data_IF_105167727554
#
_entry.id   IF_105167727554
#
_cell.length_a   1.000
_cell.length_b   1.000
_cell.length_c   1.000
_cell.angle_alpha   90.00
_cell.angle_beta   90.00
_cell.angle_gamma   90.00
#
_symmetry.space_group_name_H-M   'P 1'
#
loop_
_entity.id
_entity.type
_entity.pdbx_description
1 polymer ?
#
# COMPACT_ATOMS: atom_id res chain seq x y z
N UNK A 1 3.00 -12.06 24.50
CA UNK A 1 2.65 -11.40 23.91
C UNK A 1 0.91 -12.71 23.73
N UNK A 2 -0.53 -11.72 23.88
CA UNK A 2 -1.33 -13.22 23.90
C UNK A 2 -1.48 -13.65 22.54
N UNK A 3 -1.63 -14.78 21.97
CA UNK A 3 -1.78 -15.27 21.11
C UNK A 3 -3.42 -15.73 20.77
N UNK A 4 -3.47 -15.19 19.25
CA UNK A 4 -4.67 -16.10 18.79
C UNK A 4 -4.74 -17.17 18.15
N UNK A 5 -5.43 -18.09 18.58
CA UNK A 5 -5.50 -19.76 17.67
C UNK A 5 -6.97 -19.65 17.43
N UNK A 6 -6.96 -20.24 16.49
CA UNK A 6 -8.46 -20.15 15.44
C UNK A 6 -8.73 -21.80 16.08
N UNK A 7 -8.16 -22.69 16.58
CA UNK A 7 -8.95 -23.90 17.67
C UNK A 7 -9.47 -23.73 18.55
N UNK A 8 -9.42 -22.22 18.97
CA UNK A 8 -9.85 -22.18 20.25
C UNK A 8 -10.50 -20.55 20.20
N UNK A 9 -11.67 -20.11 19.72
CA UNK A 9 -12.49 -18.85 19.58
C UNK A 9 -12.76 -18.33 20.82
N UNK A 10 -12.46 -17.28 20.56
CA UNK A 10 -12.53 -16.15 21.73
C UNK A 10 -13.69 -15.03 21.52
N UNK A 11 -14.12 -14.44 22.54
CA UNK A 11 -14.26 -13.02 22.01
C UNK A 11 -13.41 -11.88 21.85
N UNK A 12 -13.24 -11.02 20.95
CA UNK A 12 -12.99 -10.42 20.36
C UNK A 12 -13.92 -8.64 20.25
N UNK A 13 -13.48 -7.84 20.64
CA UNK A 13 -13.68 -6.79 20.89
C UNK A 13 -12.68 -5.75 19.89
N UNK A 14 -13.52 -4.87 19.34
CA UNK A 14 -12.88 -4.09 17.87
C UNK A 14 -12.86 -2.49 18.41
N UNK A 15 -11.83 -1.32 18.89
CA UNK A 15 -12.38 -0.38 18.91
C UNK A 15 -11.85 0.79 17.48
N UNK A 16 -13.19 0.85 16.80
CA UNK A 16 -13.02 1.37 15.35
C UNK A 16 -12.96 0.35 14.72
N UNK A 17 -14.13 -0.60 14.42
CA UNK A 17 -14.22 -1.95 13.89
C UNK A 17 -14.67 -1.56 12.48
N UNK A 18 -15.27 -0.11 12.01
CA UNK A 18 -15.36 0.31 10.66
C UNK A 18 -14.61 0.82 9.29
N UNK A 19 -13.24 0.73 10.32
CA UNK A 19 -11.95 1.18 9.43
C UNK A 19 -11.34 -0.05 8.51
N UNK A 20 -11.20 0.17 7.62
CA UNK A 20 -11.18 -0.43 6.35
C UNK A 20 -10.57 -1.67 6.68
N UNK A 21 -9.30 -1.64 7.33
CA UNK A 21 -8.30 -2.60 7.84
C UNK A 21 -8.69 -3.60 8.95
N UNK A 22 -9.39 -2.68 9.86
CA UNK A 22 -10.24 -3.36 10.74
C UNK A 22 -11.27 -4.61 10.67
N UNK A 23 -12.36 -3.82 9.86
CA UNK A 23 -13.20 -4.70 9.97
C UNK A 23 -12.78 -6.00 8.98
N UNK A 24 -11.95 -6.04 7.57
CA UNK A 24 -11.53 -7.32 7.20
C UNK A 24 -10.87 -8.32 8.42
N UNK A 25 -10.06 -8.06 9.34
CA UNK A 25 -9.45 -8.51 10.25
C UNK A 25 -10.95 -9.15 11.64
N UNK A 26 -12.05 -8.13 11.67
CA UNK A 26 -13.21 -8.60 12.38
C UNK A 26 -13.63 -9.73 11.27
N UNK A 27 -14.01 -9.54 10.03
CA UNK A 27 -14.57 -10.49 9.23
C UNK A 27 -13.55 -12.19 8.79
N UNK A 28 -12.37 -12.00 9.29
CA UNK A 28 -11.63 -13.16 9.08
C UNK A 28 -12.04 -14.33 10.65
N UNK A 29 -12.24 -13.30 11.72
CA UNK A 29 -12.91 -14.05 13.09
C UNK A 29 -13.88 -14.34 12.98
N UNK A 30 -14.52 -13.82 12.47
CA UNK A 30 -16.36 -14.06 12.08
C UNK A 30 -16.34 -15.62 11.57
N UNK A 31 -15.40 -15.74 9.88
CA UNK A 31 -15.63 -17.00 9.18
C UNK A 31 -14.78 -18.18 9.93
N UNK A 32 -13.91 -18.18 11.29
CA UNK A 32 -12.96 -18.58 12.10
C UNK A 32 -14.08 -18.84 13.42
N UNK A 33 -14.76 -18.52 13.13
CA UNK A 33 -16.36 -19.35 14.60
C UNK A 33 -16.30 -17.70 15.78
N UNK A 34 -15.54 -16.97 15.94
CA UNK A 34 -15.32 -16.39 17.09
C UNK A 34 -16.04 -15.22 17.64
N UNK A 35 -16.54 -14.71 18.44
CA UNK A 35 -17.64 -13.91 18.68
C UNK A 35 -17.14 -12.76 18.69
N UNK A 36 -17.37 -11.70 17.87
CA UNK A 36 -16.59 -10.23 17.57
C UNK A 36 -17.93 -9.53 17.76
N UNK A 37 -17.33 -8.13 18.55
CA UNK A 37 -17.87 -6.80 18.83
C UNK A 37 -16.96 -5.92 18.37
N UNK A 38 -17.68 -4.31 18.49
CA UNK A 38 -16.83 -3.43 18.30
C UNK A 38 -17.28 -2.39 18.51
N UNK A 39 -17.05 -1.14 18.25
CA UNK A 39 -17.64 0.14 18.42
C UNK A 39 -17.06 0.88 16.91
N UNK A 40 -17.70 1.70 16.46
CA UNK A 40 -17.96 3.31 15.13
C UNK A 40 -18.56 4.05 16.03
N UNK A 41 -17.51 5.43 15.54
CA UNK A 41 -18.42 6.44 15.20
C UNK A 41 -19.65 6.55 14.71
N UNK A 42 -19.73 6.35 13.57
CA UNK A 42 -20.69 6.03 12.46
C UNK A 42 -21.20 4.63 11.83
N UNK A 43 -21.93 4.64 11.38
CA UNK A 43 -22.87 3.55 10.66
C UNK A 43 -22.32 3.11 9.51
N UNK A 44 -21.58 2.49 8.43
CA UNK A 44 -21.07 2.37 7.81
C UNK A 44 -21.57 1.03 6.45
N UNK A 45 -21.14 0.91 5.06
CA UNK A 45 -21.41 -0.14 4.62
C UNK A 45 -20.49 -1.43 5.29
N UNK A 46 -19.69 -1.23 5.48
CA UNK A 46 -18.55 -1.84 6.12
C UNK A 46 -19.06 -2.39 7.52
N UNK A 47 -19.59 -1.55 8.44
CA UNK A 47 -19.95 -2.36 9.82
C UNK A 47 -21.30 -3.35 9.55
N UNK A 48 -22.33 -2.25 8.38
CA UNK A 48 -23.17 -3.23 8.00
C UNK A 48 -23.60 -4.78 7.44
N UNK A 49 -22.46 -4.68 6.63
CA UNK A 49 -21.50 -5.79 6.39
C UNK A 49 -21.32 -6.76 7.48
N UNK A 50 -20.30 -6.28 8.34
CA UNK A 50 -19.85 -7.25 9.96
C UNK A 50 -20.94 -7.67 10.82
N UNK A 51 -22.19 -6.76 10.64
CA UNK A 51 -23.32 -7.11 11.24
C UNK A 51 -24.34 -8.33 11.04
N UNK A 52 -24.46 -8.02 9.24
CA UNK A 52 -24.95 -9.08 9.30
C UNK A 52 -24.41 -10.43 8.82
N UNK A 53 -22.96 -10.44 9.26
CA UNK A 53 -21.82 -11.82 9.38
C UNK A 53 -22.28 -12.53 10.72
N UNK A 54 -22.60 -11.62 11.45
CA UNK A 54 -22.67 -11.77 13.17
C UNK A 54 -21.78 -11.05 14.22
N UNK A 55 -21.21 -9.87 13.44
CA UNK A 55 -20.64 -9.20 14.72
C UNK A 55 -21.99 -8.10 15.11
N UNK A 56 -21.47 -8.23 16.28
CA UNK A 56 -22.38 -7.04 17.53
C UNK A 56 -21.33 -5.42 17.11
N UNK A 57 -21.93 -4.44 17.25
CA UNK A 57 -21.71 -3.45 16.87
C UNK A 57 -22.31 -1.90 17.61
N UNK A 58 -21.07 -1.41 18.30
CA UNK A 58 -21.83 -0.07 18.97
C UNK A 58 -21.43 1.01 18.62
N UNK A 59 -22.10 1.94 18.31
CA UNK A 59 -22.21 3.54 17.52
C UNK A 59 -22.66 4.24 18.35
N UNK A 60 -21.51 5.60 18.18
CA UNK A 60 -21.61 6.95 18.82
C UNK A 60 -20.46 7.27 18.54
N UNK A 61 -20.35 9.06 19.53
CA UNK A 61 -18.90 9.91 19.67
C UNK A 61 -19.59 10.60 20.67
N UNK A 62 -18.67 10.39 21.83
CA UNK A 62 -17.31 9.57 22.19
C UNK A 62 -17.90 8.32 22.50
N UNK A 63 -17.39 7.27 21.91
CA UNK A 63 -17.28 5.53 22.49
C UNK A 63 -17.77 5.63 24.18
N UNK A 64 -18.36 4.64 24.81
CA UNK A 64 -18.58 4.76 25.79
C UNK A 64 -17.63 3.11 26.58
N UNK A 65 -17.12 3.44 27.53
CA UNK A 65 -16.83 2.78 28.74
C UNK A 65 -17.70 1.14 28.90
N UNK A 66 -18.98 1.20 28.98
CA UNK A 66 -19.70 0.70 29.62
C UNK A 66 -20.03 -0.67 28.20
N UNK A 67 -19.10 -0.29 26.74
CA UNK A 67 -19.26 -1.29 25.46
C UNK A 67 -17.96 -2.63 25.97
N UNK A 68 -17.45 -2.05 26.84
CA UNK A 68 -16.18 -2.87 27.48
C UNK A 68 -16.93 -3.94 28.39
N UNK A 69 -17.18 -5.38 28.45
CA UNK A 69 -17.77 -6.07 29.28
C UNK A 69 -16.86 -7.04 29.93
N UNK A 70 -17.60 -7.73 30.90
CA UNK A 70 -16.44 -8.78 31.42
C UNK A 70 -16.58 -9.95 30.57
N UNK A 71 -17.18 -10.64 29.41
CA UNK A 71 -16.98 -11.77 29.04
C UNK A 71 -16.47 -11.35 27.70
N UNK A 72 -15.46 -10.08 27.27
CA UNK A 72 -14.64 -9.97 26.54
C UNK A 72 -13.14 -10.29 26.91
N UNK A 73 -13.06 -11.28 26.11
CA UNK A 73 -11.18 -11.74 26.05
C UNK A 73 -10.20 -11.03 25.39
N UNK A 74 -10.29 -10.47 24.58
CA UNK A 74 -9.21 -9.63 23.85
C UNK A 74 -9.53 -8.34 23.15
N UNK A 75 -9.23 -6.94 23.45
CA UNK A 75 -9.32 -5.86 22.69
C UNK A 75 -8.18 -5.62 21.24
N UNK A 76 -9.02 -5.43 20.33
CA UNK A 76 -8.31 -4.67 19.16
C UNK A 76 -8.34 -3.11 19.01
N UNK A 77 -7.25 -2.50 18.86
CA UNK A 77 -7.30 -1.41 18.86
C UNK A 77 -6.23 -0.82 17.52
N UNK A 78 -6.85 0.14 16.93
CA UNK A 78 -5.70 1.19 15.58
C UNK A 78 -5.12 2.44 16.51
N UNK A 79 -3.99 3.13 16.03
CA UNK A 79 -3.49 4.04 16.02
C UNK A 79 -3.86 5.03 16.44
N UNK A 80 -5.34 5.42 15.49
CA UNK A 80 -5.90 6.85 15.99
C UNK A 80 -6.80 6.18 17.54
N UNK A 81 -6.42 5.81 18.17
CA UNK A 81 -7.15 5.40 19.32
C UNK A 81 -6.62 6.25 20.08
N UNK A 82 -6.37 7.05 20.67
CA UNK A 82 -5.81 8.16 21.94
C UNK A 82 -5.56 7.53 23.79
N UNK A 83 -5.31 7.44 24.55
CA UNK A 83 -5.01 7.40 25.71
C UNK A 83 -6.38 7.94 26.77
N UNK A 84 -7.20 9.02 26.06
CA UNK A 84 -8.60 9.60 26.05
C UNK A 84 -9.61 8.94 26.04
N UNK A 85 -9.79 7.60 24.77
CA UNK A 85 -11.06 6.78 24.35
C UNK A 85 -11.07 6.48 25.91
N UNK A 86 -12.42 6.34 26.00
CA UNK A 86 -12.89 5.75 27.54
C UNK A 86 -13.23 3.95 27.24
N UNK A 87 -13.28 3.37 25.65
CA UNK A 87 -13.38 2.52 25.86
C UNK A 87 -11.49 1.74 26.16
N UNK A 88 -11.01 2.30 25.52
CA UNK A 88 -9.65 2.00 25.49
C UNK A 88 -8.82 1.87 27.13
N UNK A 89 -9.02 3.00 27.73
CA UNK A 89 -9.25 3.31 29.36
C UNK A 89 -9.51 2.24 30.28
N UNK A 90 -10.40 1.73 29.63
CA UNK A 90 -11.83 0.83 30.78
C UNK A 90 -11.70 -0.38 30.44
N UNK A 91 -10.69 -0.61 29.18
CA UNK A 91 -9.82 -2.27 28.82
C UNK A 91 -9.02 -2.19 29.22
N UNK A 92 -8.05 -1.01 29.52
CA UNK A 92 -7.11 -1.03 30.61
C UNK A 92 -7.32 -1.23 31.77
N UNK A 93 -8.21 -0.87 32.80
CA UNK A 93 -8.75 -1.09 33.53
C UNK A 93 -9.16 -2.32 34.53
N UNK A 94 -9.95 -3.27 32.99
CA UNK A 94 -9.98 -4.31 33.50
C UNK A 94 -9.39 -5.02 33.44
N UNK A 95 -7.60 -4.53 33.07
CA UNK A 95 -6.58 -5.63 32.79
C UNK A 95 -6.90 -6.28 31.19
N UNK A 96 -7.51 -6.32 30.43
CA UNK A 96 -7.52 -7.20 29.19
C UNK A 96 -6.22 -7.36 28.98
N UNK A 97 -6.37 -8.10 28.06
CA UNK A 97 -5.30 -8.58 26.94
C UNK A 97 -5.84 -7.41 25.75
N UNK A 98 -4.69 -6.41 25.37
CA UNK A 98 -5.00 -5.40 24.47
C UNK A 98 -4.10 -5.81 23.05
N UNK A 99 -4.17 -5.34 21.75
CA UNK A 99 -3.16 -5.94 20.58
C UNK A 99 -3.55 -4.43 19.86
N UNK A 100 -2.67 -3.78 19.44
CA UNK A 100 -2.18 -2.87 18.17
C UNK A 100 -2.98 -3.60 17.37
N UNK A 101 -3.47 -3.41 16.05
CA UNK A 101 -3.97 -3.78 14.81
C UNK A 101 -2.58 -4.77 14.29
N UNK A 102 -1.75 -4.07 14.28
CA UNK A 102 -0.58 -4.74 13.23
C UNK A 102 -0.33 -5.81 14.08
N UNK A 103 -0.02 -6.13 15.57
CA UNK A 103 0.42 -6.77 16.36
C UNK A 103 -1.11 -8.16 16.00
N UNK A 104 -2.53 -7.87 16.02
CA UNK A 104 -3.12 -8.46 16.11
C UNK A 104 -2.99 -9.52 14.79
N UNK A 105 -2.70 -8.52 13.66
CA UNK A 105 -2.53 -9.08 12.11
C UNK A 105 -1.62 -10.09 12.69
N UNK A 106 -0.03 -9.55 12.66
CA UNK A 106 0.94 -10.46 12.77
C UNK A 106 0.40 -12.26 13.78
N UNK A 107 -0.16 -12.27 15.28
CA UNK A 107 -1.34 -13.06 15.62
C UNK A 107 -2.13 -13.92 14.86
N UNK A 108 -2.58 -13.36 13.80
CA UNK A 108 -3.18 -13.90 13.10
C UNK A 108 -2.71 -15.07 11.63
N UNK A 109 -1.85 -14.41 11.39
CA UNK A 109 -0.78 -14.99 10.70
C UNK A 109 -0.24 -16.33 11.04
N UNK A 110 0.26 -16.75 12.06
CA UNK A 110 0.64 -17.92 12.71
C UNK A 110 -0.43 -18.76 12.38
N UNK A 111 -1.28 -18.86 12.39
CA UNK A 111 -2.71 -19.49 11.68
C UNK A 111 -2.61 -20.58 10.75
N UNK A 112 -1.63 -19.58 9.65
CA UNK A 112 -1.77 -20.11 8.40
C UNK A 112 -0.24 -21.17 7.98
N UNK A 113 0.03 -22.13 7.18
CA UNK A 113 1.00 -22.90 6.91
C UNK A 113 2.15 -22.01 6.00
N UNK A 114 1.68 -21.25 5.27
CA UNK A 114 2.51 -20.23 4.77
C UNK A 114 1.97 -18.82 4.59
N UNK A 115 2.60 -18.00 5.67
CA UNK A 115 2.22 -15.99 5.55
C UNK A 115 3.34 -15.86 4.96
N UNK A 116 3.05 -15.10 4.36
CA UNK A 116 3.69 -14.21 3.08
C UNK A 116 3.54 -12.45 3.65
N UNK A 117 4.95 -11.99 3.72
CA UNK A 117 4.78 -10.46 4.25
C UNK A 117 5.20 -9.44 2.88
N UNK A 118 4.70 -8.49 2.21
CA UNK A 118 5.12 -8.05 1.25
C UNK A 118 5.89 -6.47 1.82
N UNK A 119 6.96 -6.26 2.05
CA UNK A 119 7.47 -5.11 2.69
C UNK A 119 8.42 -4.32 1.64
N UNK A 120 8.93 -3.21 1.76
CA UNK A 120 9.59 -2.15 1.15
C UNK A 120 8.65 -0.51 1.33
N UNK A 121 9.72 0.26 0.98
CA UNK A 121 9.66 1.49 1.30
C UNK A 121 8.33 1.96 0.48
N UNK A 122 8.31 1.53 -1.27
CA UNK A 122 7.37 1.67 -2.35
C UNK A 122 7.12 0.25 -2.71
N UNK A 123 5.83 0.50 -3.65
CA UNK A 123 5.30 -0.98 -4.53
C UNK A 123 4.92 -1.67 -3.45
N UNK A 124 4.59 -1.84 -2.44
CA UNK A 124 4.10 -2.98 -1.24
C UNK A 124 2.52 -3.34 -2.17
N UNK A 125 1.59 -2.34 -2.18
CA UNK A 125 0.37 -2.39 -2.20
C UNK A 125 0.38 -3.08 -3.13
N UNK A 126 1.00 -2.41 -5.19
CA UNK A 126 1.05 -3.19 -6.02
C UNK A 126 1.71 -4.57 -6.18
N UNK A 127 2.35 -5.11 -5.48
CA UNK A 127 3.21 -6.41 -5.27
C UNK A 127 2.21 -7.25 -4.72
N UNK A 128 1.57 -6.90 -3.85
CA UNK A 128 0.40 -7.52 -2.92
C UNK A 128 -0.36 -7.89 -4.02
N UNK A 129 -0.64 -7.07 -4.56
CA UNK A 129 -1.88 -7.26 -5.43
C UNK A 129 -1.61 -7.74 -6.86
N UNK A 130 -0.60 -7.98 -7.50
CA UNK A 130 -0.14 -8.96 -8.22
C UNK A 130 0.19 -9.97 -7.90
N UNK A 131 0.78 -10.67 -6.60
CA UNK A 131 0.90 -11.73 -6.13
C UNK A 131 -0.81 -12.55 -5.63
N UNK A 132 -1.19 -11.56 -4.99
CA UNK A 132 -3.07 -12.12 -4.77
C UNK A 132 -3.82 -12.33 -6.31
N UNK A 133 -3.73 -11.91 -7.42
CA UNK A 133 -4.35 -11.59 -8.54
C UNK A 133 -3.67 -13.00 -9.38
N UNK A 134 -2.39 -13.53 -9.00
CA UNK A 134 -1.47 -15.00 -9.16
C UNK A 134 -2.10 -15.86 -8.37
N UNK A 135 -2.69 -15.77 -7.25
CA UNK A 135 -3.34 -16.65 -6.13
C UNK A 135 -4.56 -17.12 -6.77
N UNK A 136 -5.29 -15.71 -7.05
CA UNK A 136 -6.55 -16.43 -6.90
C UNK A 136 -6.60 -17.08 -8.77
N UNK A 137 -6.30 -16.53 -9.80
CA UNK A 137 -5.98 -17.02 -10.76
C UNK A 137 -5.97 -18.46 -10.81
N UNK A 138 -4.86 -18.94 -10.14
CA UNK A 138 -4.37 -20.07 -9.61
C UNK A 138 -5.32 -21.37 -8.87
N UNK A 139 -6.29 -20.38 -8.29
CA UNK A 139 -7.35 -20.95 -7.64
C UNK A 139 -6.58 -21.82 -5.98
N UNK A 140 -6.03 -21.03 -5.84
CA UNK A 140 -5.05 -21.89 -4.69
C UNK A 140 -5.83 -21.31 -3.12
N UNK A 141 -6.97 -20.67 -3.21
CA UNK A 141 -8.45 -19.75 -1.95
C UNK A 141 -7.53 -18.95 -0.76
N UNK A 142 -6.72 -18.17 -1.17
CA UNK A 142 -5.96 -17.47 -0.25
C UNK A 142 -6.99 -16.43 0.73
N UNK A 143 -6.36 -16.17 2.23
CA UNK A 143 -6.81 -14.95 2.88
C UNK A 143 -5.55 -13.94 2.40
N UNK A 144 -6.45 -12.82 2.37
CA UNK A 144 -5.06 -11.44 1.78
C UNK A 144 -5.77 -10.77 2.49
N UNK A 145 -4.72 -9.89 2.92
CA UNK A 145 -4.88 -8.32 3.42
C UNK A 145 -3.73 -7.22 2.75
N UNK A 146 -4.73 -6.53 1.71
CA UNK A 146 -3.66 -5.50 1.03
C UNK A 146 -4.15 -4.18 1.40
N UNK A 147 -3.05 -3.27 0.96
CA UNK A 147 -2.96 -1.68 1.73
C UNK A 147 -4.00 -0.91 0.73
N UNK A 148 -4.73 -1.50 -0.59
CA UNK A 148 -5.60 -0.70 -1.39
C UNK A 148 -6.57 -1.93 -1.52
N UNK A 149 -7.83 -0.82 -2.15
CA UNK A 149 -8.63 -1.95 -3.19
C UNK A 149 -7.82 -2.27 -3.97
N UNK A 150 -8.08 -4.06 -4.01
CA UNK A 150 -8.24 -4.78 -5.17
C UNK A 150 -9.72 -5.19 -5.92
N UNK A 151 -10.00 -4.58 -7.01
CA UNK A 151 -11.51 -4.84 -7.98
C UNK A 151 -11.64 -6.25 -7.95
N UNK A 152 -10.72 -7.21 -7.58
CA UNK A 152 -11.13 -8.64 -8.05
C UNK A 152 -11.90 -8.92 -7.10
N UNK A 153 -11.66 -8.88 -6.16
CA UNK A 153 -12.29 -9.34 -4.31
C UNK A 153 -13.24 -7.91 -3.78
N UNK A 154 -13.29 -7.13 -4.59
CA UNK A 154 -14.17 -5.95 -4.29
C UNK A 154 -14.11 -5.41 -3.01
N UNK A 155 -12.84 -5.27 -2.72
CA UNK A 155 -11.87 -5.00 -1.31
C UNK A 155 -10.61 -4.97 -0.99
N UNK A 156 -10.32 -5.20 0.60
CA UNK A 156 -8.69 -4.85 0.25
C UNK A 156 -8.56 -6.03 1.66
N UNK A 157 -9.71 -6.96 1.71
CA UNK A 157 -9.44 -8.80 2.32
C UNK A 157 -9.80 -8.89 2.21
N UNK A 158 -9.76 -10.51 1.87
CA UNK A 158 -10.39 -11.55 1.35
C UNK A 158 -9.97 -12.37 2.39
N UNK A 159 -11.25 -13.30 3.02
CA UNK A 159 -10.71 -14.56 3.58
C UNK A 159 -10.79 -15.88 2.77
N UNK A 160 -9.95 -16.73 2.31
CA UNK A 160 -9.69 -17.91 1.96
C UNK A 160 -9.46 -19.09 2.79
N UNK A 161 -9.53 -19.97 2.86
CA UNK A 161 -9.47 -21.25 3.11
C UNK A 161 -8.37 -22.16 3.19
N UNK A 162 -7.60 -21.85 2.47
CA UNK A 162 -5.88 -22.54 2.26
C UNK A 162 -4.80 -22.08 3.39
N UNK A 163 -3.92 -22.46 3.61
CA UNK A 163 -2.28 -21.95 4.54
C UNK A 163 -2.03 -21.14 3.87
N UNK A 164 -2.83 -20.11 2.50
CA UNK A 164 -1.80 -19.17 1.99
C UNK A 164 -2.18 -18.21 3.33
N UNK A 165 -1.95 -17.23 3.69
CA UNK A 165 -2.02 -15.90 3.90
C UNK A 165 -0.80 -14.88 3.25
N UNK A 166 -1.33 -13.68 2.43
CA UNK A 166 -0.86 -12.57 2.00
C UNK A 166 -0.73 -11.69 3.03
N UNK A 167 0.26 -10.57 3.31
CA UNK A 167 0.15 -9.72 4.17
C UNK A 167 0.80 -7.94 3.62
N UNK A 168 0.41 -7.21 3.25
CA UNK A 168 1.31 -6.36 3.16
C UNK A 168 1.68 -5.69 4.37
N UNK A 169 3.08 -5.28 4.61
CA UNK A 169 4.32 -5.44 5.58
C UNK A 169 5.06 -3.70 5.72
N UNK A 170 3.50 -2.37 6.65
CA UNK A 170 4.25 -1.54 6.71
C UNK A 170 5.49 -1.36 7.37
N UNK A 171 6.54 -0.60 6.98
CA UNK A 171 7.81 0.01 8.29
C UNK A 171 7.79 0.85 9.03
N UNK A 172 6.44 1.64 8.80
CA UNK A 172 6.13 2.99 9.15
C UNK A 172 5.73 2.50 10.84
N UNK A 173 6.37 2.97 11.92
CA UNK A 173 6.10 2.74 13.28
C UNK A 173 6.82 1.14 13.64
N UNK A 174 7.78 0.65 13.18
CA UNK A 174 8.41 -0.60 12.89
C UNK A 174 6.75 -1.51 12.79
N UNK A 175 5.53 -1.36 12.38
CA UNK A 175 4.73 -2.15 12.67
C UNK A 175 4.86 -3.72 11.84
N UNK A 176 5.74 -4.13 11.16
CA UNK A 176 5.97 -5.01 10.38
C UNK A 176 6.74 -5.92 11.33
N UNK A 177 7.14 -5.20 12.22
CA UNK A 177 8.15 -5.97 13.38
C UNK A 177 7.27 -6.90 14.31
N UNK A 178 6.04 -6.86 14.15
CA UNK A 178 4.83 -7.20 15.08
C UNK A 178 4.57 -8.91 13.94
N UNK A 179 4.80 -9.01 12.64
CA UNK A 179 4.39 -10.30 12.17
C UNK A 179 5.51 -10.92 11.92
N UNK A 180 4.81 -12.62 11.23
CA UNK A 180 5.05 -13.88 11.57
C UNK A 180 5.63 -14.48 10.47
N UNK A 181 6.18 -13.74 9.44
CA UNK A 181 6.15 -14.29 8.08
C UNK A 181 7.00 -15.69 7.74
N UNK A 182 6.19 -16.67 7.28
CA UNK A 182 7.23 -17.52 6.63
C UNK A 182 8.30 -17.19 5.52
N UNK A 183 7.47 -16.42 4.39
CA UNK A 183 7.96 -16.09 3.30
C UNK A 183 7.90 -14.49 3.37
N UNK A 184 9.32 -13.72 3.53
CA UNK A 184 9.34 -12.13 3.37
C UNK A 184 9.96 -11.87 1.79
N UNK A 185 9.31 -10.25 1.54
CA UNK A 185 9.65 -10.29 0.57
C UNK A 185 10.07 -8.74 0.82
N UNK A 186 11.09 -8.05 0.16
CA UNK A 186 12.19 -6.40 0.73
C UNK A 186 12.00 -6.05 -1.04
N UNK A 187 11.26 -4.96 -1.51
CA UNK A 187 11.05 -4.53 -2.72
C UNK A 187 12.06 -3.60 -2.95
N UNK A 188 12.58 -2.65 -1.76
CA UNK A 188 13.20 -1.74 -2.00
C UNK A 188 13.43 -0.93 -0.52
N UNK A 189 14.19 -0.03 -0.44
CA UNK A 189 14.67 0.35 0.97
C UNK A 189 15.43 2.07 0.82
N UNK A 190 14.53 3.10 0.99
CA UNK A 190 14.84 4.15 0.67
C UNK A 190 14.33 5.03 2.20
N UNK A 191 14.82 6.48 2.31
CA UNK A 191 14.42 7.35 3.12
C UNK A 191 13.05 7.95 2.88
N UNK A 192 12.04 7.34 4.04
CA UNK A 192 11.16 8.01 4.43
C UNK A 192 10.47 7.85 5.71
N UNK A 193 9.50 8.21 6.84
CA UNK A 193 8.76 8.40 7.38
C UNK A 193 9.95 8.75 8.37
N UNK A 194 10.38 9.69 8.05
CA UNK A 194 11.61 11.06 8.87
C UNK A 194 11.08 11.07 10.23
N UNK A 195 9.80 11.19 10.37
CA UNK A 195 8.59 11.59 11.53
C UNK A 195 9.10 10.32 12.60
N UNK A 196 9.58 9.25 12.10
CA UNK A 196 9.76 8.17 12.79
C UNK A 196 11.14 7.37 13.14
N UNK A 197 11.76 7.07 12.11
CA UNK A 197 13.04 7.03 11.66
C UNK A 197 13.91 8.54 11.29
N UNK A 198 15.00 7.97 12.08
CA UNK A 198 16.21 8.53 12.19
C UNK A 198 17.00 8.91 10.79
N UNK A 199 17.63 8.23 10.04
CA UNK A 199 17.49 8.18 8.97
C UNK A 199 17.77 6.71 8.17
N UNK A 200 18.24 6.45 7.26
CA UNK A 200 18.48 5.55 5.94
C UNK A 200 19.42 4.57 7.21
N UNK A 201 19.30 4.65 7.66
CA UNK A 201 20.62 2.85 8.48
C UNK A 201 19.48 3.04 9.34
N UNK A 202 18.84 3.51 9.93
CA UNK A 202 17.85 3.31 11.38
C UNK A 202 16.78 2.24 10.34
N UNK A 203 16.42 2.56 9.21
CA UNK A 203 15.39 2.01 8.02
C UNK A 203 16.09 0.89 8.20
N UNK A 204 16.85 0.78 7.19
CA UNK A 204 17.93 -0.57 6.89
C UNK A 204 17.79 -1.39 8.29
N UNK A 205 18.26 -0.91 9.40
CA UNK A 205 18.14 -1.64 10.50
C UNK A 205 16.85 -2.01 10.82
N UNK A 206 15.84 -1.64 10.87
CA UNK A 206 14.59 -1.99 10.84
C UNK A 206 14.12 -3.35 9.99
N UNK A 207 14.51 -2.90 8.72
CA UNK A 207 14.37 -4.49 7.33
C UNK A 207 15.35 -4.82 7.63
N UNK A 208 16.45 -5.10 8.32
CA UNK A 208 17.47 -6.18 8.66
C UNK A 208 16.64 -6.80 9.96
N UNK A 209 16.26 -6.16 11.08
CA UNK A 209 15.07 -6.92 11.80
C UNK A 209 14.09 -7.54 11.32
N UNK A 210 12.97 -6.91 10.45
CA UNK A 210 12.06 -7.49 9.69
C UNK A 210 12.75 -9.29 9.04
N UNK A 211 13.60 -9.29 7.92
CA UNK A 211 14.42 -10.36 7.88
C UNK A 211 15.06 -10.97 8.33
N UNK A 212 14.83 -11.27 10.01
CA UNK A 212 15.25 -11.92 10.91
C UNK A 212 14.06 -12.30 11.09
N UNK A 213 12.72 -12.14 10.94
CA UNK A 213 11.68 -13.03 12.14
C UNK A 213 11.47 -14.39 10.70
N UNK A 214 12.22 -14.38 10.10
CA UNK A 214 11.89 -15.41 8.83
C UNK A 214 12.58 -16.78 9.58
N UNK A 215 11.65 -17.98 10.26
CA UNK A 215 12.34 -19.35 10.14
C UNK A 215 13.13 -20.29 9.12
N UNK A 216 14.15 -20.65 9.83
CA UNK A 216 15.36 -21.57 9.53
C UNK A 216 14.86 -22.08 7.80
N UNK A 217 13.16 -22.65 7.71
CA UNK A 217 12.84 -22.95 6.79
C UNK A 217 12.20 -22.03 5.56
N UNK A 218 12.36 -20.93 5.81
CA UNK A 218 11.76 -19.62 5.34
C UNK A 218 12.38 -18.96 4.59
N UNK A 219 11.85 -18.74 3.33
CA UNK A 219 12.32 -17.83 2.24
C UNK A 219 12.17 -16.18 2.26
N UNK A 220 13.38 -15.37 2.14
CA UNK A 220 13.61 -13.98 2.18
C UNK A 220 13.83 -13.96 0.35
N UNK A 221 12.80 -13.17 0.01
CA UNK A 221 13.05 -12.64 -1.75
C UNK A 221 13.51 -10.53 -1.49
N UNK A 222 14.51 -10.51 -1.52
CA UNK A 222 14.93 -9.22 -1.73
C UNK A 222 15.42 -8.82 -3.13
N UNK A 223 15.12 -7.57 -3.56
CA UNK A 223 15.72 -6.88 -4.50
C UNK A 223 17.68 -6.37 -4.71
N UNK A 224 17.99 -7.27 -5.38
CA UNK A 224 19.38 -6.99 -5.75
C UNK A 224 20.12 -5.88 -6.32
N UNK A 225 18.66 -4.33 -6.50
CA UNK A 225 19.57 -3.22 -7.04
C UNK A 225 19.32 -2.49 -5.11
N UNK A 226 19.27 -3.16 -4.51
CA UNK A 226 19.27 -2.39 -2.75
C UNK A 226 20.80 -2.24 -2.85
N UNK A 227 21.16 -1.03 -2.79
CA UNK A 227 22.92 -1.14 -2.26
C UNK A 227 23.05 -1.55 -1.27
N UNK A 228 23.75 -2.15 -1.27
CA UNK A 228 24.90 -3.48 0.24
C UNK A 228 23.49 -3.98 0.80
N UNK A 229 22.48 -5.00 -0.30
CA UNK A 229 21.46 -5.62 0.29
C UNK A 229 21.97 -6.71 1.22
N UNK A 230 22.87 -7.46 1.36
CA UNK A 230 24.05 -7.86 1.80
C UNK A 230 24.18 -8.08 3.39
N UNK A 231 24.45 -6.80 3.51
CA UNK A 231 24.32 -6.35 5.32
C UNK A 231 22.96 -6.88 5.67
N UNK A 232 21.93 -6.70 4.81
CA UNK A 232 20.38 -7.04 5.57
C UNK A 232 20.40 -8.73 5.43
N UNK A 233 20.81 -9.22 4.80
CA UNK A 233 20.93 -10.53 4.92
C UNK A 233 21.71 -11.65 5.18
N UNK A 234 23.01 -10.65 5.63
CA UNK A 234 23.88 -10.98 6.90
C UNK A 234 23.98 -12.34 7.71
N UNK A 235 23.84 -13.39 7.93
CA UNK A 235 23.59 -14.10 9.05
C UNK A 235 22.61 -14.49 9.45
N UNK A 236 20.95 -14.58 7.95
CA UNK A 236 19.93 -15.46 8.17
C UNK A 236 19.43 -16.82 7.90
N UNK A 237 19.48 -17.61 8.57
CA UNK A 237 19.11 -18.63 8.19
C UNK A 237 18.66 -19.66 7.60
N UNK A 238 17.23 -18.21 6.91
CA UNK A 238 16.80 -18.72 5.87
C UNK A 238 17.09 -18.66 4.92
N UNK A 239 16.39 -19.29 3.80
CA UNK A 239 16.77 -18.98 2.21
C UNK A 239 16.89 -17.85 1.81
N UNK A 240 17.57 -17.25 1.00
CA UNK A 240 17.65 -15.77 0.20
C UNK A 240 17.61 -16.01 -1.27
N UNK A 241 16.98 -15.25 -1.78
CA UNK A 241 16.55 -15.36 -3.60
C UNK A 241 16.75 -13.90 -3.88
N UNK A 242 17.66 -13.06 -4.58
CA UNK A 242 17.41 -12.00 -5.46
C UNK A 242 16.60 -11.80 -6.70
N UNK A 243 16.02 -10.83 -6.50
CA UNK A 243 15.30 -10.11 -7.76
C UNK A 243 15.97 -8.61 -8.30
N UNK A 244 15.92 -8.32 -9.21
CA UNK A 244 16.31 -7.01 -9.75
C UNK A 244 16.44 -6.82 -11.24
N UNK A 245 17.36 -5.85 -11.94
CA UNK A 245 17.41 -5.11 -13.36
C UNK A 245 18.63 -5.67 -13.95
N UNK A 246 19.14 -6.78 -13.16
CA UNK A 246 20.46 -6.81 -13.99
C UNK A 246 20.69 -8.77 -13.41
N UNK A 247 21.45 -9.22 -14.33
CA UNK A 247 21.74 -10.88 -14.41
C UNK A 247 22.87 -11.08 -13.22
N UNK A 248 23.48 -9.68 -12.27
CA UNK A 248 23.55 -10.33 -10.97
C UNK A 248 22.81 -10.87 -9.88
N UNK A 249 21.35 -10.66 -10.44
CA UNK A 249 20.28 -11.03 -9.14
C UNK A 249 19.61 -12.26 -9.68
N UNK A 250 19.34 -13.09 -9.29
CA UNK A 250 18.63 -14.54 -9.50
C UNK A 250 17.17 -14.72 -10.21
N UNK A 251 16.15 -13.63 -10.19
CA UNK A 251 15.31 -13.08 -11.23
C UNK A 251 15.89 -11.68 -11.98
N UNK A 252 15.81 -11.92 -13.07
CA UNK A 252 16.00 -10.43 -13.68
C UNK A 252 15.47 -10.25 -14.94
N UNK A 253 15.66 -8.96 -15.72
CA UNK A 253 14.63 -8.72 -16.86
C UNK A 253 15.14 -8.81 -18.00
N UNK A 254 15.01 -9.16 -19.27
CA UNK A 254 16.04 -8.64 -20.40
C UNK A 254 14.92 -8.77 -21.42
N UNK A 255 15.71 -8.06 -23.04
CA UNK A 255 14.54 -7.47 -23.97
C UNK A 255 13.07 -7.08 -23.64
N UNK A 256 13.28 -5.95 -22.43
CA UNK A 256 12.12 -5.10 -22.47
C UNK A 256 11.72 -4.05 -23.90
N UNK A 257 10.56 -4.49 -23.56
CA UNK A 257 9.79 -3.44 -24.79
C UNK A 257 8.42 -2.77 -24.39
N UNK A 258 7.85 -1.87 -25.21
CA UNK A 258 6.43 -1.36 -24.64
C UNK A 258 5.64 -0.99 -25.74
N UNK A 259 4.88 -1.40 -25.79
CA UNK A 259 3.88 -1.18 -26.80
C UNK A 259 3.22 0.44 -26.84
N UNK A 260 2.35 0.62 -27.83
CA UNK A 260 1.44 1.55 -28.16
C UNK A 260 0.68 2.20 -26.79
N UNK A 261 0.30 1.32 -25.57
CA UNK A 261 -0.75 1.68 -24.45
C UNK A 261 0.63 2.12 -23.66
N UNK A 262 2.02 1.90 -23.47
CA UNK A 262 3.01 1.73 -22.43
C UNK A 262 2.95 0.32 -22.15
N UNK A 263 2.42 -0.45 -22.30
CA UNK A 263 2.40 -1.83 -21.11
C UNK A 263 4.05 -2.67 -21.63
N UNK A 264 4.50 -3.13 -20.50
CA UNK A 264 5.67 -3.45 -20.73
C UNK A 264 5.80 -5.18 -20.87
N UNK A 265 6.37 -5.00 -21.82
CA UNK A 265 6.88 -6.96 -22.57
C UNK A 265 8.67 -7.20 -22.21
N UNK A 266 8.50 -8.13 -21.64
CA UNK A 266 9.72 -8.47 -21.73
C UNK A 266 9.80 -10.29 -20.71
N UNK A 267 11.45 -10.63 -21.36
CA UNK A 267 12.29 -11.91 -21.19
C UNK A 267 12.42 -11.66 -19.46
N UNK A 268 11.81 -13.13 -18.53
CA UNK A 268 12.37 -13.29 -17.04
C UNK A 268 12.95 -14.39 -17.22
N UNK A 269 14.27 -13.56 -16.51
CA UNK A 269 15.40 -15.30 -16.46
C UNK A 269 14.89 -15.81 -14.89
N UNK A 270 14.88 -16.74 -14.53
CA UNK A 270 14.82 -17.46 -13.27
C UNK A 270 16.17 -17.97 -12.68
N UNK A 271 15.73 -18.63 -11.66
CA UNK A 271 16.34 -19.02 -10.54
C UNK A 271 17.76 -20.32 -11.31
N UNK A 272 16.45 -21.40 -11.90
CA UNK A 272 16.57 -22.26 -12.49
C UNK A 272 17.27 -21.90 -13.54
N UNK A 273 17.23 -21.51 -14.46
CA UNK A 273 17.89 -20.93 -15.98
C UNK A 273 16.80 -20.89 -16.85
N UNK A 274 15.91 -20.73 -16.42
CA UNK A 274 14.33 -20.94 -17.41
C UNK A 274 14.21 -19.71 -18.28
N UNK A 275 13.68 -19.34 -19.04
CA UNK A 275 13.54 -17.85 -19.66
C UNK A 275 12.35 -17.89 -20.05
N UNK A 276 11.37 -16.87 -19.75
CA UNK A 276 9.66 -16.77 -20.45
C UNK A 276 9.09 -15.52 -20.32
N UNK A 277 8.76 -15.29 -21.74
CA UNK A 277 8.13 -13.94 -21.79
C UNK A 277 7.03 -13.68 -20.75
N UNK A 278 6.97 -12.14 -20.68
CA UNK A 278 5.85 -11.85 -19.80
C UNK A 278 5.59 -10.15 -20.32
N UNK A 279 4.11 -10.02 -20.18
CA UNK A 279 3.82 -8.81 -20.20
C UNK A 279 2.40 -8.28 -19.00
N UNK A 280 3.04 -7.08 -18.98
CA UNK A 280 2.69 -6.32 -17.58
C UNK A 280 0.98 -5.42 -18.41
N UNK A 281 -0.09 -5.90 -18.01
CA UNK A 281 -1.36 -4.62 -17.56
C UNK A 281 -1.37 -3.23 -16.63
N UNK A 282 -0.40 -3.42 -16.18
CA UNK A 282 0.18 -2.08 -15.32
C UNK A 282 1.37 -1.17 -16.39
N UNK A 283 1.24 0.02 -16.13
CA UNK A 283 2.16 0.46 -16.40
C UNK A 283 3.29 1.62 -15.42
N UNK A 284 4.35 1.43 -16.15
CA UNK A 284 5.49 2.19 -15.10
C UNK A 284 7.00 0.59 -15.15
N UNK A 285 8.32 1.27 -15.30
CA UNK A 285 9.25 0.43 -15.38
C UNK A 285 9.29 -0.47 -13.92
N UNK A 286 9.42 0.65 -12.89
CA UNK A 286 9.18 0.07 -11.37
C UNK A 286 8.11 -1.14 -10.95
N UNK A 287 7.32 -1.39 -11.74
CA UNK A 287 6.39 -2.16 -11.95
C UNK A 287 6.98 -3.41 -12.60
N UNK A 288 7.73 -3.47 -13.34
CA UNK A 288 8.85 -4.84 -13.93
C UNK A 288 9.29 -5.73 -12.53
N UNK A 289 10.09 -4.58 -11.69
CA UNK A 289 10.46 -5.23 -10.37
C UNK A 289 9.54 -5.89 -9.76
N UNK A 290 8.33 -5.42 -9.44
CA UNK A 290 7.65 -5.58 -8.51
C UNK A 290 7.03 -6.82 -8.88
N UNK A 291 7.12 -7.25 -10.23
CA UNK A 291 6.41 -8.51 -11.16
C UNK A 291 7.17 -9.70 -10.98
N UNK A 292 8.75 -8.92 -10.94
CA UNK A 292 9.66 -10.12 -10.81
C UNK A 292 9.45 -10.75 -9.29
N UNK A 293 9.63 -10.02 -8.25
CA UNK A 293 9.26 -10.81 -6.97
C UNK A 293 7.91 -11.49 -7.37
N UNK A 294 7.01 -11.16 -7.41
CA UNK A 294 5.64 -11.93 -7.83
C UNK A 294 5.68 -13.20 -8.78
N UNK A 295 6.60 -12.82 -9.88
CA UNK A 295 7.02 -14.34 -10.11
C UNK A 295 7.90 -15.25 -9.97
N UNK A 296 8.73 -14.53 -8.85
CA UNK A 296 9.75 -14.74 -7.86
C UNK A 296 8.87 -16.30 -6.64
N UNK A 297 7.88 -15.44 -6.29
CA UNK A 297 6.64 -16.12 -5.28
C UNK A 297 6.57 -17.48 -5.93
N UNK A 298 5.75 -17.17 -7.03
CA UNK A 298 4.82 -18.14 -8.32
C UNK A 298 5.57 -19.27 -8.43
N UNK A 299 6.78 -19.26 -8.41
CA UNK A 299 7.55 -20.30 -8.67
C UNK A 299 8.08 -21.21 -7.59
N UNK A 300 8.58 -19.99 -6.73
CA UNK A 300 8.22 -20.77 -5.35
C UNK A 300 6.98 -22.02 -4.78
N UNK A 301 5.71 -21.06 -5.04
CA UNK A 301 5.13 -22.06 -4.78
C UNK A 301 4.41 -22.95 -5.80
N UNK A 302 4.91 -23.26 -6.84
CA UNK A 302 5.23 -24.31 -7.70
C UNK A 302 4.10 -23.76 -8.85
N UNK A 303 3.00 -22.80 -8.71
CA UNK A 303 1.66 -21.87 -9.54
C UNK A 303 2.40 -22.18 -11.13
N UNK A 304 1.74 -22.59 -11.84
CA UNK A 304 1.75 -22.59 -13.33
C UNK A 304 1.84 -20.86 -14.13
N UNK A 305 2.96 -21.09 -14.69
CA UNK A 305 3.26 -19.34 -15.50
C UNK A 305 2.33 -19.22 -16.17
N UNK A 306 1.71 -20.02 -16.88
CA UNK A 306 -0.02 -19.64 -17.54
C UNK A 306 -0.45 -19.07 -16.51
N UNK A 307 -1.51 -19.16 -15.59
CA UNK A 307 -1.80 -18.65 -14.50
C UNK A 307 -0.70 -16.99 -14.56
N UNK A 308 0.30 -17.63 -13.67
CA UNK A 308 1.33 -16.15 -13.10
C UNK A 308 1.17 -14.90 -14.64
N UNK A 309 1.24 -15.65 -15.87
CA UNK A 309 1.60 -14.79 -17.06
C UNK A 309 0.00 -14.10 -17.39
N UNK A 310 -0.87 -15.01 -17.12
CA UNK A 310 -2.75 -14.43 -17.61
C UNK A 310 -2.92 -13.06 -16.02
N UNK A 311 -2.63 -13.93 -15.20
CA UNK A 311 -2.73 -12.84 -13.70
C UNK A 311 -2.22 -11.41 -14.07
N UNK A 312 -0.78 -11.23 -14.73
CA UNK A 312 0.00 -10.32 -14.59
C UNK A 312 -0.54 -9.20 -16.04
N UNK A 313 -0.89 -10.14 -17.05
CA UNK A 313 -1.39 -9.46 -18.13
C UNK A 313 -2.80 -8.49 -17.83
N UNK A 314 -3.56 -9.07 -16.97
CA UNK A 314 -5.29 -8.94 -16.52
C UNK A 314 -5.27 -7.98 -15.45
N UNK A 315 -4.11 -7.97 -15.04
CA UNK A 315 -3.70 -6.81 -13.66
C UNK A 315 -3.58 -5.23 -14.04
N UNK A 316 -4.44 -4.46 -13.79
CA UNK A 316 -4.41 -3.37 -14.29
C UNK A 316 -4.05 -2.67 -13.15
N UNK A 317 -3.94 -2.84 -12.12
CA UNK A 317 -3.63 -2.25 -10.88
C UNK A 317 -4.33 -2.16 -9.67
N UNK A 318 -4.41 -1.57 -8.18
CA UNK A 318 -5.38 -1.13 -7.57
C UNK A 318 -6.22 0.70 -7.86
N UNK A 319 -6.97 0.57 -6.95
CA UNK A 319 -7.58 1.74 -7.00
C UNK A 319 -6.30 2.84 -6.40
N UNK A 320 -6.27 4.16 -7.29
CA UNK A 320 -5.37 4.91 -6.59
C UNK A 320 -3.56 4.56 -6.99
N UNK A 321 -3.61 3.81 -7.95
CA UNK A 321 -1.70 3.22 -8.48
C UNK A 321 -2.23 3.60 -10.15
N UNK A 322 -2.26 5.07 -10.40
CA UNK A 322 -1.76 5.01 -11.93
C UNK A 322 -3.75 4.69 -12.21
N UNK A 323 -4.69 5.11 -11.71
CA UNK A 323 -5.91 4.17 -11.86
C UNK A 323 -6.60 5.52 -13.25
N UNK A 324 -6.77 4.91 -13.88
CA UNK A 324 -7.80 5.46 -15.26
C UNK A 324 -8.95 5.90 -14.52
N UNK A 325 -9.44 7.16 -14.41
CA UNK A 325 -10.71 7.56 -13.98
C UNK A 325 -11.63 7.93 -14.50
N UNK A 326 -11.04 7.99 -16.02
CA UNK A 326 -12.13 8.46 -16.97
C UNK A 326 -11.56 9.84 -17.68
N UNK A 327 -12.54 10.22 -18.87
CA UNK A 327 -12.50 11.56 -20.21
C UNK A 327 -13.64 12.66 -20.10
N UNK A 328 -12.60 13.42 -19.99
CA UNK A 328 -13.80 14.87 -19.72
C UNK A 328 -13.27 15.51 -21.24
N UNK A 329 -14.46 15.70 -21.66
CA UNK A 329 -13.61 16.76 -22.88
C UNK A 329 -12.77 16.48 -24.07
N UNK A 330 -12.44 15.17 -24.01
CA UNK A 330 -10.71 14.78 -24.36
C UNK A 330 -9.48 14.61 -23.56
N UNK A 331 -10.04 14.98 -22.24
CA UNK A 331 -8.67 15.35 -21.72
C UNK A 331 -9.06 13.93 -20.42
N UNK A 332 -8.11 12.97 -20.69
CA UNK A 332 -7.86 11.78 -20.02
C UNK A 332 -7.38 12.39 -18.52
N UNK A 333 -7.95 11.44 -17.17
CA UNK A 333 -8.14 11.97 -15.88
C UNK A 333 -7.48 10.28 -15.28
N UNK A 334 -6.39 10.44 -15.09
CA UNK A 334 -5.77 9.29 -13.98
C UNK A 334 -5.73 9.95 -12.35
N UNK A 335 -6.01 9.10 -11.92
CA UNK A 335 -5.25 9.84 -10.01
C UNK A 335 -4.18 8.64 -9.92
N UNK A 336 -3.08 9.04 -8.84
CA UNK A 336 -2.23 8.09 -8.19
C UNK A 336 -1.94 8.95 -6.79
N UNK A 337 -1.82 7.69 -5.68
CA UNK A 337 -1.74 7.68 -4.11
C UNK A 337 -0.19 8.32 -4.36
N UNK A 338 0.66 7.97 -5.25
CA UNK A 338 2.37 8.93 -5.05
C UNK A 338 2.25 10.26 -4.61
N UNK A 339 2.78 10.09 -3.35
CA UNK A 339 3.36 11.23 -1.87
C UNK A 339 4.82 11.53 -1.45
N UNK A 340 5.60 10.60 -2.33
CA UNK A 340 6.80 10.69 -1.74
C UNK A 340 7.60 10.96 -3.70
N UNK A 341 8.80 11.80 -3.49
CA UNK A 341 9.49 12.34 -4.70
C UNK A 341 10.08 10.53 -5.48
N UNK A 342 10.61 9.69 -5.24
CA UNK A 342 10.48 9.09 -5.90
C UNK A 342 9.25 8.36 -6.48
N UNK A 343 7.88 8.07 -5.76
CA UNK A 343 7.16 7.45 -6.44
C UNK A 343 6.07 8.39 -7.33
N UNK A 344 6.63 9.97 -7.48
CA UNK A 344 6.07 10.57 -8.39
C UNK A 344 6.88 10.75 -9.38
N UNK A 345 8.04 10.95 -9.22
CA UNK A 345 8.78 10.42 -10.20
C UNK A 345 8.63 9.00 -11.43
N UNK A 346 8.28 8.23 -10.72
CA UNK A 346 7.98 6.60 -11.43
C UNK A 346 6.62 6.83 -12.32
N UNK A 347 5.59 7.89 -11.50
CA UNK A 347 4.36 7.98 -12.48
C UNK A 347 4.21 8.82 -13.14
N UNK A 348 4.75 10.05 -13.17
CA UNK A 348 5.07 10.97 -14.03
C UNK A 348 6.10 10.50 -15.22
N UNK A 349 7.16 9.37 -14.80
CA UNK A 349 7.76 8.60 -15.92
C UNK A 349 6.98 7.82 -16.97
N UNK A 350 5.85 6.94 -15.83
CA UNK A 350 5.33 6.20 -16.48
C UNK A 350 4.10 6.90 -17.22
N UNK A 351 3.81 7.93 -17.12
CA UNK A 351 2.81 9.04 -18.13
C UNK A 351 3.33 9.62 -18.83
N UNK A 352 4.46 9.89 -19.12
CA UNK A 352 5.30 10.22 -20.42
C UNK A 352 5.10 9.50 -21.47
N UNK A 353 4.96 7.95 -21.09
CA UNK A 353 5.16 6.74 -22.03
C UNK A 353 3.34 7.10 -22.50
N UNK A 354 2.34 7.55 -21.95
CA UNK A 354 1.06 7.60 -22.19
C UNK A 354 0.66 8.62 -23.66
N UNK A 355 0.31 8.03 -24.14
CA UNK A 355 -0.28 9.21 -25.14
C UNK A 355 -1.00 10.57 -24.66
N UNK A 356 -0.86 11.28 -24.78
CA UNK A 356 -1.42 12.97 -24.47
C UNK A 356 -0.38 14.21 -25.63
N UNK A 357 -0.85 15.01 -25.06
CA UNK A 357 -0.36 16.80 -25.55
C UNK A 357 0.03 17.30 -24.98
N UNK A 358 -0.26 17.15 -23.96
CA UNK A 358 0.19 18.02 -22.54
C UNK A 358 -0.18 17.22 -21.19
N UNK A 359 1.38 17.00 -20.67
CA UNK A 359 0.99 16.12 -19.20
C UNK A 359 0.24 17.29 -17.61
N UNK A 360 -0.14 17.16 -17.53
CA UNK A 360 -0.64 17.92 -16.04
C UNK A 360 -0.78 16.78 -15.21
N UNK A 361 -0.06 17.56 -14.00
CA UNK A 361 -0.09 16.67 -12.91
C UNK A 361 -0.27 18.03 -11.52
N UNK A 362 -1.63 17.54 -10.93
CA UNK A 362 -2.44 18.33 -9.97
C UNK A 362 -1.93 17.71 -9.01
N UNK A 363 -0.59 18.26 -7.92
CA UNK A 363 -0.44 17.68 -6.59
C UNK A 363 -0.75 18.05 -5.35
N UNK A 364 -1.20 17.06 -4.45
CA UNK A 364 -1.30 17.50 -2.92
C UNK A 364 -0.18 17.14 -2.16
N UNK A 365 0.46 18.30 -1.60
CA UNK A 365 1.62 17.20 -0.74
C UNK A 365 1.20 16.85 0.32
N UNK A 366 1.96 15.83 0.88
CA UNK A 366 1.10 15.32 2.43
C UNK A 366 2.59 15.40 3.42
N UNK A 367 1.41 15.96 4.56
CA UNK A 367 1.98 16.11 6.19
C UNK A 367 3.17 17.54 5.76
N UNK A 368 3.53 18.22 6.65
CA UNK A 368 3.95 19.60 6.57
C UNK A 368 5.41 18.58 7.14
N UNK A 369 6.07 17.87 7.62
CA UNK A 369 7.26 17.44 7.77
C UNK A 369 7.80 17.09 6.58
N UNK A 370 7.07 16.39 6.00
CA UNK A 370 7.80 15.55 4.83
C UNK A 370 7.84 16.29 3.41
N UNK A 371 6.55 17.54 3.34
CA UNK A 371 7.09 18.10 2.08
C UNK A 371 8.24 19.16 3.07
N UNK A 372 8.55 19.83 3.91
CA UNK A 372 9.93 20.56 4.24
C UNK A 372 11.03 19.60 4.01
N UNK A 373 11.21 18.12 4.34
CA UNK A 373 12.00 17.50 4.63
C UNK A 373 12.42 17.17 3.07
N UNK A 374 11.73 16.89 1.62
CA UNK A 374 12.29 16.44 0.78
C UNK A 374 11.34 17.98 -0.07
N UNK A 375 11.31 18.98 -0.14
CA UNK A 375 10.82 20.13 -0.84
C UNK A 375 12.07 20.22 -2.07
N UNK A 376 13.21 20.17 -2.45
CA UNK A 376 13.72 20.19 -3.39
C UNK A 376 13.65 18.94 -4.05
N UNK A 377 13.76 17.52 -3.70
CA UNK A 377 13.03 16.24 -4.67
C UNK A 377 12.03 16.55 -4.91
N UNK A 378 10.89 17.22 -4.29
CA UNK A 378 9.78 17.34 -4.74
C UNK A 378 9.18 18.13 -6.34
N UNK A 379 9.92 19.17 -6.18
CA UNK A 379 10.04 20.48 -7.14
C UNK A 379 11.08 19.79 -8.57
N UNK A 380 12.13 18.74 -8.31
CA UNK A 380 12.75 17.79 -9.11
C UNK A 380 11.70 16.89 -10.11
N UNK A 381 10.95 15.99 -8.82
CA UNK A 381 10.18 15.26 -9.58
C UNK A 381 8.54 15.83 -10.10
N UNK A 382 8.39 16.71 -9.98
CA UNK A 382 7.13 17.30 -10.40
C UNK A 382 7.55 18.21 -11.55
N UNK A 383 8.85 18.51 -11.76
CA UNK A 383 9.37 18.95 -12.41
C UNK A 383 9.47 18.40 -14.47
N UNK A 384 8.86 16.63 -13.79
CA UNK A 384 8.87 15.78 -15.07
C UNK A 384 7.48 16.38 -16.06
N UNK A 385 6.14 16.78 -15.08
CA UNK A 385 5.25 17.34 -16.04
C UNK A 385 5.29 18.52 -17.38
N UNK A 386 4.45 18.62 -17.58
CA UNK A 386 4.76 20.13 -18.71
C UNK A 386 4.27 21.22 -17.65
N UNK A 387 2.68 20.92 -17.24
CA UNK A 387 2.25 21.78 -16.13
C UNK A 387 2.26 21.19 -14.70
N UNK A 388 2.55 22.12 -13.79
CA UNK A 388 1.72 21.82 -12.46
C UNK A 388 0.83 22.30 -11.72
N UNK A 389 -0.35 21.49 -11.19
CA UNK A 389 -1.20 22.18 -10.43
C UNK A 389 -0.91 22.06 -8.58
N UNK A 390 -0.66 22.89 -7.83
CA UNK A 390 -0.24 22.46 -6.25
C UNK A 390 -1.84 22.61 -5.59
N UNK A 391 -2.00 21.98 -4.75
CA UNK A 391 -3.29 22.02 -4.02
C UNK A 391 -2.80 22.43 -2.27
N UNK A 392 -3.38 22.77 -1.37
CA UNK A 392 -2.91 23.04 0.11
C UNK A 392 -2.08 21.76 0.54
N UNK A 393 -1.39 21.85 1.61
CA UNK A 393 -0.81 20.50 2.05
C UNK A 393 -1.74 20.06 2.96
N UNK A 394 -1.98 18.57 2.58
CA UNK A 394 -3.19 17.41 3.38
C UNK A 394 -1.81 17.11 4.76
N UNK A 395 -2.50 18.16 5.91
CA UNK A 395 -1.93 17.76 7.52
C UNK A 395 -2.00 16.74 7.63
N UNK A 396 -2.91 16.15 7.61
CA UNK A 396 -3.35 14.62 7.95
C UNK A 396 -3.30 14.54 9.20
N UNK A 397 -2.11 14.16 10.29
CA UNK A 397 -2.05 13.74 11.50
C UNK A 397 -1.12 15.41 12.46
N UNK A 398 -0.91 16.32 11.56
CA UNK A 398 0.08 17.48 11.92
C UNK A 398 -1.03 18.08 12.01
N UNK A 399 -0.29 19.18 12.94
CA UNK A 399 -0.55 20.80 12.63
C UNK A 399 0.53 21.94 12.45
N UNK A 400 0.63 22.85 11.43
CA UNK A 400 1.34 23.00 10.99
C UNK A 400 2.23 23.71 12.29
N UNK A 401 3.53 23.15 12.50
CA UNK A 401 4.51 24.32 13.14
C UNK A 401 6.05 24.60 12.45
N UNK A 402 5.81 24.86 11.16
CA UNK A 402 7.21 24.75 10.49
C UNK A 402 7.12 25.85 9.22
N UNK A 403 5.61 25.90 9.15
CA UNK A 403 5.98 27.65 8.63
C UNK A 403 6.18 27.11 7.15
N UNK A 404 5.54 26.73 6.34
CA UNK A 404 5.67 25.59 5.39
C UNK A 404 4.50 25.44 4.43
N UNK A 405 4.39 26.27 3.45
CA UNK A 405 3.28 26.25 2.16
C UNK A 405 3.32 25.22 1.00
N UNK A 406 2.42 25.09 -0.01
CA UNK A 406 2.72 25.08 -1.57
C UNK A 406 3.16 25.88 -1.93
N UNK A 407 2.84 27.14 -1.74
CA UNK A 407 3.74 28.20 -2.14
C UNK A 407 5.38 28.15 -2.30
N UNK A 408 5.68 27.77 -0.95
CA UNK A 408 7.65 27.48 -0.93
C UNK A 408 7.88 26.17 -2.32
N UNK A 409 6.78 25.04 -2.45
CA UNK A 409 7.20 24.39 -3.69
C UNK A 409 6.65 25.06 -4.73
N UNK A 410 5.76 25.50 -4.98
CA UNK A 410 5.49 26.52 -6.23
C UNK A 410 7.12 26.92 -6.63
N UNK A 411 7.34 27.87 -5.76
CA UNK A 411 8.82 29.03 -6.19
C UNK A 411 9.72 28.13 -6.71
N UNK A 412 9.74 26.66 -5.94
CA UNK A 412 11.08 25.77 -6.10
C UNK A 412 10.65 24.82 -8.02
N UNK A 413 9.35 24.92 -8.38
CA UNK A 413 9.07 24.11 -9.34
C UNK A 413 9.49 25.12 -10.61
N UNK A 414 9.30 26.21 -10.02
CA UNK A 414 9.56 27.30 -11.20
C UNK A 414 10.76 27.45 -11.34
N UNK A 415 11.02 27.41 -10.42
CA UNK A 415 13.08 27.40 -10.77
C UNK A 415 12.89 26.55 -11.48
N UNK A 416 12.81 25.17 -11.17
CA UNK A 416 12.84 24.22 -12.43
C UNK A 416 12.90 24.06 -13.95
N UNK A 417 11.96 25.32 -14.01
CA UNK A 417 11.60 25.73 -15.77
C UNK A 417 10.58 25.72 -16.15
N UNK A 418 9.54 25.55 -15.18
CA UNK A 418 7.95 24.60 -15.33
C UNK A 418 7.11 25.53 -14.95
N UNK A 419 5.68 25.36 -15.50
CA UNK A 419 4.92 26.37 -15.53
C UNK A 419 4.35 25.76 -13.82
N UNK A 420 4.06 26.24 -13.30
CA UNK A 420 3.59 25.87 -11.92
C UNK A 420 2.30 26.70 -10.98
N UNK A 421 1.52 26.27 -10.73
CA UNK A 421 -0.05 26.79 -10.28
C UNK A 421 -0.35 26.41 -9.04
N UNK A 422 -1.20 27.54 -8.08
CA UNK A 422 -1.09 26.69 -6.78
C UNK A 422 -2.52 27.67 -6.41
N UNK A 423 -3.63 26.99 -5.70
CA UNK A 423 -4.70 27.33 -5.34
C UNK A 423 -5.13 26.45 -4.16
N UNK A 424 -5.67 27.57 -3.32
CA UNK A 424 -6.16 26.73 -2.13
C UNK A 424 -7.56 25.89 -1.83
N UNK A 425 -8.40 26.02 -2.90
CA UNK A 425 -9.78 24.69 -2.90
C UNK A 425 -9.51 24.51 -4.44
N UNK A 426 -10.12 22.98 -4.03
CA UNK A 426 -10.30 22.23 -5.05
C UNK A 426 -11.60 23.15 -6.48
N UNK A 427 -12.24 23.77 -5.88
CA UNK A 427 -13.13 24.06 -6.46
C UNK A 427 -12.34 25.42 -8.31
N UNK A 428 -11.66 26.06 -7.18
CA UNK A 428 -10.63 26.84 -8.21
C UNK A 428 -9.87 26.14 -9.01
N UNK A 429 -9.04 24.68 -8.70
CA UNK A 429 -8.54 23.95 -9.15
C UNK A 429 -9.11 23.36 -10.47
N UNK A 430 -9.99 23.25 -10.09
CA UNK A 430 -11.50 22.44 -11.28
C UNK A 430 -11.64 23.34 -12.61
N UNK A 431 -11.83 25.14 -11.60
CA UNK A 431 -12.62 25.92 -12.81
C UNK A 431 -11.14 26.26 -13.63
N UNK A 432 -10.16 25.72 -13.18
CA UNK A 432 -8.77 26.72 -14.08
C UNK A 432 -8.24 25.24 -14.89
N UNK A 433 -8.64 23.79 -14.63
CA UNK A 433 -8.77 22.94 -15.48
C UNK A 433 -9.62 23.25 -16.69
N UNK A 434 -10.70 23.44 -16.24
CA UNK A 434 -12.12 23.60 -17.60
C UNK A 434 -11.43 24.35 -18.36
N UNK A 435 -10.79 25.53 -17.66
CA UNK A 435 -10.30 26.97 -19.34
C UNK A 435 -9.16 26.60 -19.53
N UNK A 436 -8.30 25.59 -19.15
CA UNK A 436 -7.23 25.79 -19.71
C UNK A 436 -6.31 24.34 -20.20
N UNK A 437 -7.05 23.29 -19.94
CA UNK A 437 -6.61 22.06 -20.69
C UNK A 437 -7.73 21.62 -21.57
N UNK A 438 -7.08 21.14 -22.91
CA UNK A 438 -7.66 20.44 -23.83
C UNK A 438 -7.76 19.33 -24.53
N UNK A 439 -8.29 18.90 -25.69
CA UNK A 439 -8.89 17.54 -25.74
C UNK A 439 -7.03 17.11 -26.14
N UNK A 440 -7.45 15.81 -25.74
CA UNK A 440 -5.74 15.12 -25.97
C UNK A 440 -4.78 15.52 -24.50
N UNK A 441 -4.98 16.16 -23.60
CA UNK A 441 -4.31 16.34 -22.47
C UNK A 441 -3.99 15.23 -21.66
N UNK A 442 -3.39 14.85 -21.08
CA UNK A 442 -3.42 13.79 -19.50
C UNK A 442 -3.13 14.40 -18.26
N UNK A 443 -4.70 14.82 -17.95
CA UNK A 443 -4.20 15.28 -15.78
C UNK A 443 -4.37 13.92 -15.26
N UNK A 444 -3.44 13.99 -14.34
CA UNK A 444 -3.01 13.54 -13.07
C UNK A 444 -3.44 14.14 -11.64
N UNK A 445 -4.33 13.72 -11.45
CA UNK A 445 -4.37 14.21 -9.71
C UNK A 445 -3.57 13.39 -8.70
N UNK A 446 -2.97 13.60 -7.78
CA UNK A 446 -1.28 13.04 -7.11
C UNK A 446 -1.04 13.34 -5.61
N UNK A 447 -1.41 12.22 -4.45
CA UNK A 447 -1.02 12.78 -3.45
C UNK A 447 -1.94 11.63 -2.78
N UNK A 448 -1.31 11.29 -1.43
CA UNK A 448 -2.22 10.42 -0.12
C UNK A 448 -3.51 11.29 0.57
N UNK A 449 -3.74 12.48 0.11
CA UNK A 449 -4.88 13.05 0.33
C UNK A 449 -6.46 12.65 -0.12
N UNK A 450 -6.92 14.10 -0.26
CA UNK A 450 -8.67 13.87 -0.87
C UNK A 450 -8.10 14.49 -1.83
N UNK A 451 -7.12 14.42 -2.90
CA UNK A 451 -6.84 15.24 -4.15
C UNK A 451 -7.59 14.36 -5.16
N UNK A 452 -7.68 13.07 -4.92
CA UNK A 452 -8.65 12.24 -5.97
C UNK A 452 -10.06 12.72 -6.09
N UNK A 453 -10.64 13.06 -5.37
CA UNK A 453 -11.82 14.17 -5.13
C UNK A 453 -12.10 15.19 -6.77
N UNK A 454 -11.05 15.83 -7.15
CA UNK A 454 -10.84 16.83 -8.19
C UNK A 454 -11.01 16.17 -9.58
N UNK A 455 -10.66 15.09 -9.69
CA UNK A 455 -10.59 14.11 -10.98
C UNK A 455 -11.99 13.61 -10.74
N UNK A 456 -12.77 13.18 -10.00
CA UNK A 456 -13.91 12.74 -9.84
C UNK A 456 -14.99 13.66 -9.79
N UNK A 457 -14.68 14.79 -9.34
CA UNK A 457 -15.76 16.10 -9.61
C UNK A 457 -15.70 16.21 -11.14
N UNK A 458 -14.71 16.35 -11.53
CA UNK A 458 -14.58 17.11 -13.33
C UNK A 458 -15.32 15.70 -13.93
N UNK A 459 -14.83 14.93 -13.49
CA UNK A 459 -16.13 13.66 -14.25
C UNK A 459 -17.66 13.73 -14.28
N UNK A 460 -18.00 14.60 -13.42
CA UNK A 460 -19.44 14.25 -12.91
C UNK A 460 -19.88 15.83 -13.06
N UNK A 461 -19.48 16.62 -13.61
CA UNK A 461 -19.32 18.16 -14.44
C UNK A 461 -20.21 17.75 -15.61
#
# INVERSE_FOLDING_TARGET
MYQVDFNHPIHVYFIGIGGISMSGLAEILLSEGFTVSGSDWNRSALTEHLEKSGAHVNYGKPQKAENITDDIDLVVYTAAVHADNQEFSRAKELQLPMLSRAEFLGQLMKNYDTPIAVSGTHGKTTTTSMISEILLQANTDPTLSIGGILKSIHGNIRVGHSGLFVAEACEYTNSFLSFFPKIGIILNIEEDHLDFFKDLADIRASFRKFAQLLPADGTLFINGDIENWQEITEGLACRVVTFGTTSASDYYPSDISYNKTADATFTVHSLNGQTRQLTLGVHGEHNISNALAAVALSDLLSIDYRDTAEALLNFHGTDRRFEYKGTINGITIVDDYAHHPTEIAATLHAALNYPHKTLWCIFQPHTYTRTKAFLPQFAKSLALADKVILADIYAARETDTLGISSADLQALVQKEGKECFYFHTFEEIEDFVLKNCINGDLLITMGAGDVVNIGENLLSR
#
